data_IF_242612288359
#
_entry.id   IF_242612288359
#
_cell.length_a   1.000
_cell.length_b   1.000
_cell.length_c   1.000
_cell.angle_alpha   90.00
_cell.angle_beta   90.00
_cell.angle_gamma   90.00
#
_symmetry.space_group_name_H-M   'P 1'
#
loop_
_entity.id
_entity.type
_entity.pdbx_description
1 polymer ?
#
# COMPACT_ATOMS: atom_id res chain seq x y z
N UNK A 1 45.33 -14.91 27.41
CA UNK A 1 44.11 -14.59 26.34
C UNK A 1 43.07 -14.70 26.71
N UNK A 2 42.88 -14.78 28.09
CA UNK A 2 41.02 -15.26 28.67
C UNK A 2 40.12 -14.07 29.55
N UNK A 3 41.12 -13.28 30.43
CA UNK A 3 40.31 -12.19 30.56
C UNK A 3 39.41 -11.22 29.72
N UNK A 4 39.87 -10.86 29.12
CA UNK A 4 38.64 -10.17 28.07
C UNK A 4 37.46 -10.47 27.69
N UNK A 5 37.48 -11.53 27.41
CA UNK A 5 35.97 -12.17 27.29
C UNK A 5 34.47 -12.01 28.52
N UNK A 6 35.16 -12.39 29.41
CA UNK A 6 34.40 -12.17 30.82
C UNK A 6 33.95 -10.87 31.21
N UNK A 7 34.95 -9.67 30.79
CA UNK A 7 34.45 -8.66 30.83
C UNK A 7 33.16 -7.83 29.60
N UNK A 8 34.10 -8.10 28.48
CA UNK A 8 32.82 -8.20 27.23
C UNK A 8 31.18 -8.48 27.50
N UNK A 9 31.61 -9.78 27.78
CA UNK A 9 29.92 -10.45 28.25
C UNK A 9 29.07 -9.68 29.41
N UNK A 10 29.39 -9.32 29.79
CA UNK A 10 29.02 -8.30 31.47
C UNK A 10 28.44 -7.54 31.27
N UNK A 11 29.10 -6.51 30.26
CA UNK A 11 29.13 -4.85 29.64
C UNK A 11 27.68 -5.11 28.49
N UNK A 12 27.64 -5.91 27.59
CA UNK A 12 26.79 -6.42 27.28
C UNK A 12 25.28 -7.05 27.87
N UNK A 13 25.63 -7.65 29.26
CA UNK A 13 24.25 -8.21 29.60
C UNK A 13 23.97 -6.93 30.55
N UNK A 14 24.70 -6.11 31.08
CA UNK A 14 24.61 -5.15 31.23
C UNK A 14 23.67 -4.02 30.36
N UNK A 15 24.23 -4.05 29.18
CA UNK A 15 23.89 -2.91 28.42
C UNK A 15 22.42 -3.57 28.30
N UNK A 16 21.82 -4.74 27.81
CA UNK A 16 20.64 -5.47 27.36
C UNK A 16 20.00 -5.33 28.26
N UNK A 17 20.15 -5.50 29.18
CA UNK A 17 19.36 -4.96 30.86
C UNK A 17 19.25 -3.78 30.69
N UNK A 18 19.79 -2.52 30.69
CA UNK A 18 19.46 -0.77 30.61
C UNK A 18 18.47 -1.15 29.09
N UNK A 19 18.95 -1.17 28.20
CA UNK A 19 17.45 -0.69 27.00
C UNK A 19 16.77 -1.73 27.09
N UNK A 20 16.36 -2.94 27.71
CA UNK A 20 15.14 -3.87 27.83
C UNK A 20 14.25 -3.64 29.21
N UNK A 21 15.06 -3.36 30.33
CA UNK A 21 14.41 -3.67 31.47
C UNK A 21 14.69 -2.38 32.68
N UNK A 22 15.08 -1.34 32.01
CA UNK A 22 15.71 -0.37 32.88
C UNK A 22 14.08 0.98 32.73
N UNK A 23 13.73 1.69 33.64
CA UNK A 23 13.03 2.48 33.29
C UNK A 23 12.95 3.90 33.35
N UNK A 24 14.23 4.09 32.76
CA UNK A 24 14.48 5.69 32.66
C UNK A 24 14.17 5.78 31.47
N UNK A 25 14.20 7.47 31.09
CA UNK A 25 13.43 8.35 30.44
C UNK A 25 15.22 8.03 29.51
N UNK A 26 16.26 7.99 29.59
CA UNK A 26 17.31 7.37 28.62
C UNK A 26 17.57 6.31 27.57
N UNK A 27 16.49 5.19 28.56
CA UNK A 27 16.51 3.80 28.61
C UNK A 27 15.72 3.97 26.69
N UNK A 28 14.35 4.52 27.50
CA UNK A 28 13.72 4.48 26.55
C UNK A 28 13.75 5.44 24.72
N UNK A 29 14.27 6.41 25.40
CA UNK A 29 14.74 6.98 24.29
C UNK A 29 16.21 6.21 23.32
N UNK A 30 16.49 6.05 23.79
CA UNK A 30 18.15 4.57 23.12
C UNK A 30 17.03 3.75 22.36
N UNK A 31 16.31 3.22 22.90
CA UNK A 31 15.12 2.34 22.64
C UNK A 31 14.10 2.61 21.36
N UNK A 32 13.77 3.69 21.28
CA UNK A 32 12.88 4.04 20.19
C UNK A 32 14.37 5.01 18.84
N UNK A 33 15.55 4.87 19.35
CA UNK A 33 16.47 5.27 18.17
C UNK A 33 16.79 4.02 17.70
N UNK A 34 16.78 3.12 18.51
CA UNK A 34 17.37 1.31 18.25
C UNK A 34 16.42 0.49 17.23
N UNK A 35 15.25 0.84 17.33
CA UNK A 35 13.79 0.73 16.77
C UNK A 35 13.84 1.61 15.69
N UNK A 36 13.97 2.40 15.14
CA UNK A 36 13.78 3.25 13.99
C UNK A 36 15.12 3.28 13.04
N UNK A 37 16.28 2.56 13.79
CA UNK A 37 17.13 2.08 12.96
C UNK A 37 16.93 1.30 11.89
N UNK A 38 16.58 0.35 13.22
CA UNK A 38 16.07 -0.85 13.04
C UNK A 38 14.92 -1.22 11.61
N UNK A 39 14.26 -0.38 11.78
CA UNK A 39 12.87 -0.20 10.94
C UNK A 39 13.43 0.39 9.86
N UNK A 40 14.26 1.65 9.72
CA UNK A 40 14.94 1.92 8.44
C UNK A 40 16.03 1.02 7.97
N UNK A 41 16.69 0.77 8.43
CA UNK A 41 18.09 -0.09 7.59
C UNK A 41 18.11 -1.52 7.58
N UNK A 42 16.71 -1.99 8.36
CA UNK A 42 16.71 -3.92 8.13
C UNK A 42 15.45 -4.22 8.18
N UNK A 43 14.10 -3.61 8.74
CA UNK A 43 12.83 -3.84 8.20
C UNK A 43 12.57 -3.49 6.56
N UNK A 44 12.64 -2.67 6.70
CA UNK A 44 12.25 -2.10 5.22
C UNK A 44 13.05 -2.36 4.38
N UNK A 45 14.24 -2.39 3.74
CA UNK A 45 15.04 -3.07 2.90
C UNK A 45 14.92 -4.62 2.56
N UNK A 46 14.47 -5.17 3.99
CA UNK A 46 14.59 -6.73 3.46
C UNK A 46 13.30 -7.05 3.00
N UNK A 47 11.98 -6.20 3.69
CA UNK A 47 11.11 -6.39 2.90
C UNK A 47 10.74 -6.25 1.17
N UNK A 48 11.23 -4.97 1.11
CA UNK A 48 11.44 -4.77 0.10
C UNK A 48 11.88 -5.50 -0.98
N UNK A 49 13.39 -6.01 -0.76
CA UNK A 49 13.61 -7.40 -1.30
C UNK A 49 12.74 -8.51 -1.36
N UNK A 50 12.02 -9.17 -0.37
CA UNK A 50 11.06 -10.37 -0.10
C UNK A 50 10.02 -9.89 -1.19
N UNK A 51 8.92 -8.48 -1.65
CA UNK A 51 8.51 -8.30 -1.88
C UNK A 51 8.73 -7.96 -3.79
N UNK A 52 9.97 -7.89 -3.70
CA UNK A 52 10.75 -7.04 -4.97
C UNK A 52 10.17 -5.76 -5.58
N UNK A 53 9.95 -4.95 -4.75
CA UNK A 53 9.45 -3.48 -5.04
C UNK A 53 9.88 -2.31 -3.91
N UNK A 54 10.22 -1.25 -3.94
CA UNK A 54 10.46 -0.36 -3.28
C UNK A 54 9.66 0.24 -2.53
N UNK A 55 8.07 -0.16 -2.68
CA UNK A 55 6.76 0.41 -1.91
C UNK A 55 6.07 -1.11 -1.12
N UNK A 56 6.46 -1.65 -0.40
CA UNK A 56 5.98 -3.03 0.12
C UNK A 56 4.56 -2.93 1.04
N UNK A 57 4.55 -1.75 1.40
CA UNK A 57 3.31 -1.64 2.43
C UNK A 57 2.51 -0.01 1.15
N UNK A 58 1.70 -0.49 1.46
CA UNK A 58 0.96 1.24 0.95
C UNK A 58 -0.24 1.29 1.93
N UNK A 59 -0.75 2.48 2.61
CA UNK A 59 -1.91 2.77 2.80
C UNK A 59 -3.05 3.33 1.71
N UNK A 60 -3.82 3.14 1.90
CA UNK A 60 -5.04 3.79 1.03
C UNK A 60 -5.45 4.76 1.46
N UNK A 61 -4.96 5.98 0.72
CA UNK A 61 -5.47 7.24 0.78
C UNK A 61 -6.47 7.93 0.36
N UNK A 62 -7.37 7.37 -0.99
CA UNK A 62 -8.53 8.01 -1.53
C UNK A 62 -9.64 6.82 -1.52
N UNK A 63 -11.12 7.57 -1.85
CA UNK A 63 -12.12 7.00 -2.29
C UNK A 63 -12.08 5.73 -3.27
N UNK A 64 -11.26 6.26 -4.55
CA UNK A 64 -11.69 6.20 -5.83
C UNK A 64 -11.35 4.19 -5.99
N UNK A 65 -11.10 3.44 -5.27
CA UNK A 65 -11.19 2.32 -5.23
C UNK A 65 -12.68 1.64 -4.41
N UNK A 66 -13.38 2.71 -3.62
CA UNK A 66 -14.32 1.94 -2.47
C UNK A 66 -15.42 1.45 -3.51
N UNK A 67 -16.06 0.45 -3.24
CA UNK A 67 -17.64 -0.31 -3.29
C UNK A 67 -18.81 0.50 -2.19
N UNK A 68 -18.27 0.89 -1.38
CA UNK A 68 -19.37 1.19 -1.05
C UNK A 68 -20.71 0.21 -0.21
N UNK A 69 -20.71 -0.95 -1.38
CA UNK A 69 -21.82 -1.76 -1.55
C UNK A 69 -21.61 -2.98 -1.63
N UNK A 70 -22.64 -4.03 -1.61
CA UNK A 70 -22.63 -5.56 -2.28
C UNK A 70 -22.40 -5.71 -3.66
N UNK A 71 -21.63 -6.62 -3.93
CA UNK A 71 -20.62 -6.50 -5.50
C UNK A 71 -21.92 -6.28 -6.46
N UNK A 72 -22.77 -7.06 -6.33
CA UNK A 72 -23.83 -7.03 -7.05
C UNK A 72 -24.43 -5.63 -7.54
N UNK A 73 -24.30 -5.04 -6.54
CA UNK A 73 -25.27 -3.74 -6.87
C UNK A 73 -24.26 -2.45 -7.25
N UNK A 74 -23.16 -2.98 -6.88
CA UNK A 74 -21.69 -1.99 -7.20
C UNK A 74 -21.93 -2.07 -9.01
N UNK A 75 -22.03 -3.88 -9.47
CA UNK A 75 -22.01 -3.79 -10.96
C UNK A 75 -22.71 -3.16 -11.60
N UNK A 76 -24.26 -3.52 -11.04
CA UNK A 76 -25.22 -2.97 -11.58
C UNK A 76 -25.35 -1.14 -11.95
N UNK A 77 -24.37 -0.88 -11.27
CA UNK A 77 -24.36 0.58 -11.47
C UNK A 77 -22.58 1.15 -12.11
N UNK A 78 -21.82 0.27 -11.83
CA UNK A 78 -20.68 0.49 -12.60
C UNK A 78 -20.32 -0.26 -13.83
N UNK A 79 -20.87 -1.50 -13.67
CA UNK A 79 -20.26 -2.29 -14.73
C UNK A 79 -20.41 -2.19 -16.38
N UNK A 80 -20.87 -1.02 -16.33
CA UNK A 80 -21.27 -0.39 -17.86
C UNK A 80 -20.22 0.28 -18.40
N UNK A 81 -19.33 0.78 -17.70
CA UNK A 81 -18.03 1.35 -17.66
C UNK A 81 -16.99 0.81 -17.84
N UNK A 82 -17.04 -0.57 -17.31
CA UNK A 82 -15.71 -1.71 -17.64
C UNK A 82 -16.16 -2.29 -18.94
N UNK A 83 -17.62 -2.86 -19.69
CA UNK A 83 -18.50 -3.26 -20.96
C UNK A 83 -17.49 -2.83 -21.65
N UNK A 84 -17.48 -0.90 -21.96
CA UNK A 84 -16.45 -0.31 -22.42
C UNK A 84 -15.04 -1.03 -23.26
N UNK A 85 -14.32 -1.73 -22.15
CA UNK A 85 -13.04 -2.67 -22.44
C UNK A 85 -13.65 -4.17 -22.45
N UNK A 86 -14.85 -4.39 -23.09
CA UNK A 86 -15.22 -5.64 -22.90
C UNK A 86 -14.69 -6.50 -21.80
N UNK A 87 -15.13 -6.63 -20.89
CA UNK A 87 -14.65 -6.79 -18.95
C UNK A 87 -16.44 -7.28 -18.54
N UNK A 88 -16.89 -8.15 -18.95
CA UNK A 88 -18.49 -8.98 -18.48
C UNK A 88 -18.05 -8.99 -16.56
N UNK A 89 -19.30 -9.24 -16.35
CA UNK A 89 -19.56 -9.41 -15.27
C UNK A 89 -18.79 -10.75 -14.49
N UNK A 90 -18.71 -11.45 -15.14
CA UNK A 90 -18.42 -12.66 -15.18
C UNK A 90 -16.68 -12.45 -14.89
N UNK A 91 -15.82 -11.89 -15.95
CA UNK A 91 -14.62 -11.90 -16.20
C UNK A 91 -14.29 -10.77 -14.46
N UNK A 92 -15.14 -10.03 -14.15
CA UNK A 92 -14.65 -9.19 -13.16
C UNK A 92 -15.12 -9.69 -11.87
N UNK A 93 -15.65 -10.95 -11.49
CA UNK A 93 -16.11 -11.65 -10.55
C UNK A 93 -14.64 -12.59 -10.34
N UNK A 94 -14.11 -12.86 -11.21
CA UNK A 94 -12.57 -13.68 -10.79
C UNK A 94 -11.43 -12.42 -10.42
N UNK A 95 -11.33 -11.11 -10.97
CA UNK A 95 -10.68 -10.04 -10.51
C UNK A 95 -10.39 -10.27 -8.87
N UNK A 96 -9.13 -10.29 -9.09
CA UNK A 96 -8.38 -9.94 -7.23
C UNK A 96 -9.05 -8.77 -6.99
N UNK A 97 -9.29 -8.76 -5.47
CA UNK A 97 -9.96 -7.14 -5.18
C UNK A 97 -11.28 -6.83 -5.51
N UNK A 98 -12.12 -7.68 -5.78
CA UNK A 98 -13.46 -7.86 -6.93
C UNK A 98 -14.42 -6.98 -6.02
N UNK A 99 -14.39 -6.98 -4.88
CA UNK A 99 -15.36 -5.51 -3.53
C UNK A 99 -14.75 -4.28 -3.60
N UNK A 100 -13.66 -3.88 -3.72
CA UNK A 100 -13.04 -2.75 -3.64
C UNK A 100 -12.57 -2.66 -2.19
N UNK A 101 -12.00 -1.87 -1.84
CA UNK A 101 -11.23 -1.29 -0.78
C UNK A 101 -11.70 0.08 -0.73
N UNK A 102 -11.16 0.57 0.99
CA UNK A 102 -11.64 2.12 1.28
C UNK A 102 -10.32 2.48 1.88
N UNK A 103 -10.64 4.37 1.88
CA UNK A 103 -9.82 4.70 2.71
C UNK A 103 -8.88 4.21 4.34
N UNK A 104 -8.10 4.05 3.90
CA UNK A 104 -7.24 3.38 5.39
C UNK A 104 -7.17 2.10 5.45
N UNK A 105 -7.03 1.37 4.55
CA UNK A 105 -6.59 -0.33 4.68
C UNK A 105 -5.62 0.19 3.83
N UNK A 106 -4.48 -0.67 4.69
CA UNK A 106 -3.18 -1.25 4.09
C UNK A 106 -3.13 -2.34 3.19
N UNK A 107 -2.50 -2.53 2.55
CA UNK A 107 -2.24 -3.48 1.28
C UNK A 107 -0.43 -3.87 1.21
N UNK A 108 -0.16 -4.98 1.16
CA UNK A 108 1.05 -5.63 0.74
C UNK A 108 0.86 -5.25 -0.41
N UNK A 109 2.76 -5.10 -1.29
CA UNK A 109 2.37 -5.27 -2.67
C UNK A 109 3.75 -6.16 -3.51
N UNK A 110 3.38 -6.49 -4.10
CA UNK A 110 4.61 -7.20 -4.96
C UNK A 110 5.10 -6.51 -6.42
N UNK A 111 6.53 -6.13 -6.33
CA UNK A 111 6.89 -6.19 -7.57
C UNK A 111 6.55 -6.91 -8.78
N UNK A 112 5.84 -6.29 -10.04
CA UNK A 112 5.25 -6.79 -11.55
C UNK A 112 6.32 -6.24 -12.49
N UNK A 113 7.27 -6.76 -13.26
CA UNK A 113 7.14 -6.23 -14.34
C UNK A 113 5.84 -6.47 -15.03
N UNK A 114 6.26 -5.14 -16.49
CA UNK A 114 4.83 -4.84 -16.93
C UNK A 114 4.51 -6.16 -18.06
N UNK A 115 4.75 -7.19 -18.68
CA UNK A 115 4.57 -8.55 -19.16
C UNK A 115 3.67 -9.01 -18.02
N UNK A 116 3.80 -9.35 -17.15
CA UNK A 116 2.89 -9.57 -16.41
C UNK A 116 1.91 -9.29 -15.59
N UNK A 117 1.95 -7.95 -16.09
CA UNK A 117 0.70 -7.35 -15.71
C UNK A 117 -0.56 -7.73 -16.16
N UNK A 118 -1.80 -8.10 -15.84
CA UNK A 118 -3.12 -8.77 -16.63
C UNK A 118 -4.24 -7.56 -16.27
N UNK A 119 -5.20 -7.91 -17.09
CA UNK A 119 -6.72 -7.12 -17.32
C UNK A 119 -6.78 -7.65 -15.54
N UNK A 120 -7.37 -6.79 -14.66
CA UNK A 120 -8.13 -7.15 -13.34
C UNK A 120 -7.35 -6.84 -12.11
N UNK A 121 -5.81 -6.97 -12.71
CA UNK A 121 -4.89 -6.17 -11.68
C UNK A 121 -5.16 -5.42 -10.99
N UNK A 122 -4.97 -5.01 -9.63
CA UNK A 122 -4.24 -3.28 -9.20
C UNK A 122 -3.25 -3.08 -8.87
N UNK A 123 -2.59 -2.20 -9.64
CA UNK A 123 -1.52 -1.84 -9.60
C UNK A 123 -1.22 -0.62 -9.12
N UNK A 124 0.10 -0.36 -8.43
CA UNK A 124 0.21 0.96 -8.05
C UNK A 124 1.87 1.50 -8.94
N UNK A 125 1.29 2.74 -9.21
CA UNK A 125 2.14 3.62 -9.94
C UNK A 125 2.26 4.70 -10.30
N UNK A 126 3.34 5.33 -10.40
CA UNK A 126 3.30 6.89 -10.20
C UNK A 126 2.73 7.76 -11.17
N UNK A 127 2.53 8.79 -11.20
CA UNK A 127 1.83 10.25 -12.33
C UNK A 127 2.73 11.48 -11.74
N UNK A 128 3.41 11.87 -12.59
CA UNK A 128 4.08 13.10 -12.22
C UNK A 128 3.18 14.49 -11.95
N UNK A 129 1.44 14.13 -12.08
CA UNK A 129 0.85 15.28 -12.01
C UNK A 129 0.61 14.81 -10.41
N UNK A 130 0.78 13.89 -9.61
CA UNK A 130 0.74 13.77 -8.60
C UNK A 130 1.44 12.89 -7.92
N UNK A 131 1.49 13.58 -6.29
CA UNK A 131 2.72 13.44 -5.42
C UNK A 131 2.79 12.22 -4.99
N UNK A 132 1.84 11.26 -4.76
CA UNK A 132 1.50 10.22 -4.41
C UNK A 132 0.89 8.81 -5.52
N UNK A 133 1.66 7.85 -5.25
CA UNK A 133 1.35 6.93 -5.83
C UNK A 133 -0.33 6.32 -6.12
N UNK A 134 -0.94 6.07 -7.24
CA UNK A 134 -2.02 5.59 -7.44
C UNK A 134 -2.29 4.33 -7.42
N UNK A 135 -3.36 3.99 -6.88
CA UNK A 135 -3.41 2.16 -6.95
C UNK A 135 -4.84 2.28 -7.78
N UNK A 136 -4.28 1.66 -9.02
CA UNK A 136 -5.80 1.47 -9.98
C UNK A 136 -6.01 -0.19 -10.39
N UNK A 137 -7.47 -0.68 -11.07
CA UNK A 137 -7.62 -1.27 -12.11
C UNK A 137 -7.05 -1.76 -12.96
N UNK A 138 -6.72 -2.65 -13.72
CA UNK A 138 -6.34 -2.49 -15.20
C UNK A 138 -7.15 -2.88 -15.77
N UNK A 139 -7.29 -2.35 -16.98
CA UNK A 139 -8.51 -2.41 -18.37
C UNK A 139 -8.34 -2.76 -19.70
N UNK A 140 -7.08 -2.11 -19.35
CA UNK A 140 -6.62 -2.50 -20.80
C UNK A 140 -5.25 -2.72 -21.06
N UNK A 141 -4.54 -3.23 -21.60
CA UNK A 141 -2.83 -3.59 -21.77
C UNK A 141 -2.44 -3.21 -23.18
N UNK A 142 -3.26 -2.55 -24.02
CA UNK A 142 -2.63 -1.72 -25.14
C UNK A 142 -2.89 -0.94 -25.67
N UNK A 143 -2.86 0.39 -25.18
CA UNK A 143 -2.14 0.79 -24.56
C UNK A 143 -2.62 0.46 -22.74
N UNK A 144 -1.44 0.12 -21.81
CA UNK A 144 -1.72 -0.27 -20.50
C UNK A 144 -2.54 1.03 -20.20
N UNK A 145 -3.96 0.58 -19.51
CA UNK A 145 -4.69 1.81 -18.83
C UNK A 145 -5.36 1.52 -17.19
N UNK A 146 -5.54 1.73 -16.75
CA UNK A 146 -6.11 1.41 -15.50
C UNK A 146 -7.45 2.03 -15.49
N UNK A 147 -8.03 1.81 -14.21
CA UNK A 147 -9.44 2.92 -13.72
C UNK A 147 -9.55 2.90 -12.31
N UNK A 148 -9.95 4.01 -11.46
CA UNK A 148 -10.41 3.64 -10.38
C UNK A 148 -11.97 2.54 -10.58
N UNK A 149 -12.10 2.40 -9.42
CA UNK A 149 -13.29 1.35 -9.46
C UNK A 149 -14.61 2.31 -9.36
N UNK A 150 -14.49 3.32 -8.42
CA UNK A 150 -15.18 4.59 -8.09
C UNK A 150 -15.67 5.69 -8.84
N UNK A 151 -14.41 5.76 -9.88
CA UNK A 151 -14.30 7.17 -10.58
C UNK A 151 -15.79 6.67 -11.47
N UNK A 152 -16.68 7.90 -11.76
CA UNK A 152 -17.19 8.04 -12.94
C UNK A 152 -17.48 7.97 -14.24
N UNK A 153 -15.83 7.67 -14.54
CA UNK A 153 -15.40 7.36 -16.07
C UNK A 153 -14.04 7.25 -15.69
N UNK A 154 -13.00 7.09 -16.99
CA UNK A 154 -11.82 7.00 -17.01
C UNK A 154 -10.72 8.76 -16.83
N UNK A 155 -10.11 8.71 -15.89
CA UNK A 155 -9.57 10.20 -15.88
C UNK A 155 -8.25 10.07 -17.07
N UNK A 156 -7.59 11.05 -17.31
CA UNK A 156 -6.70 11.10 -18.54
C UNK A 156 -5.02 10.31 -18.04
N UNK A 157 -4.37 10.55 -17.20
CA UNK A 157 -3.51 9.59 -16.24
C UNK A 157 -3.75 8.20 -16.09
N UNK A 158 -4.85 7.80 -16.76
CA UNK A 158 -5.34 6.08 -16.46
C UNK A 158 -5.37 5.51 -17.96
N UNK A 159 -5.18 6.69 -18.99
CA UNK A 159 -5.19 6.34 -20.50
C UNK A 159 -3.85 5.88 -20.52
N UNK A 160 -2.86 5.70 -20.43
CA UNK A 160 -1.55 5.28 -20.61
C UNK A 160 -0.32 5.34 -20.06
N UNK A 161 -0.35 4.16 -19.00
CA UNK A 161 0.47 4.18 -17.98
C UNK A 161 1.74 3.15 -18.87
N UNK A 162 3.12 3.77 -18.63
CA UNK A 162 4.30 3.65 -18.82
C UNK A 162 4.67 2.22 -17.56
N UNK A 163 5.38 1.42 -18.33
CA UNK A 163 5.86 0.36 -17.83
C UNK A 163 6.56 0.28 -16.02
N UNK A 164 7.65 1.54 -16.91
CA UNK A 164 8.62 1.85 -16.15
C UNK A 164 7.84 2.76 -14.41
N UNK A 165 6.74 2.85 -14.56
CA UNK A 165 5.93 3.91 -13.80
C UNK A 165 5.26 3.18 -12.78
N UNK A 166 5.25 1.70 -13.30
CA UNK A 166 4.72 0.93 -11.70
C UNK A 166 5.59 0.07 -11.25
N UNK A 167 5.33 0.45 -9.50
CA UNK A 167 5.70 0.11 -8.54
C UNK A 167 5.22 -0.98 -8.20
N UNK A 168 4.62 -1.53 -8.69
CA UNK A 168 3.90 -3.16 -7.85
C UNK A 168 2.31 -3.32 -8.16
N UNK A 169 2.13 -4.74 -7.70
CA UNK A 169 0.89 -5.14 -7.46
C UNK A 169 0.26 -5.43 -6.09
N UNK A 170 -1.18 -4.79 -6.10
CA UNK A 170 -1.86 -5.12 -4.74
C UNK A 170 -1.80 -6.79 -4.75
N UNK A 171 -1.47 -7.25 -3.72
CA UNK A 171 -1.61 -8.59 -2.84
C UNK A 171 -3.25 -8.24 -2.57
N UNK A 172 -3.87 -9.77 -3.00
CA UNK A 172 -5.02 -9.99 -1.88
C UNK A 172 -4.64 -9.74 0.03
N UNK A 173 -3.82 -9.82 0.53
CA UNK A 173 -3.88 -9.08 1.66
C UNK A 173 -3.78 -8.33 2.25
N UNK A 174 -4.89 -7.54 2.76
CA UNK A 174 -5.76 -6.37 3.08
C UNK A 174 -5.86 -6.58 4.65
N UNK A 175 -5.66 -5.40 5.16
CA UNK A 175 -5.11 -5.16 6.66
C UNK A 175 -6.62 -3.82 7.00
N UNK A 176 -7.64 -3.87 6.94
CA UNK A 176 -8.84 -2.46 7.08
C UNK A 176 -8.38 -1.66 7.68
N UNK A 177 -8.57 -0.62 7.74
CA UNK A 177 -8.50 1.06 8.49
C UNK A 177 -7.04 0.99 9.57
N UNK A 178 -6.62 0.17 9.35
CA UNK A 178 -5.24 0.44 10.21
C UNK A 178 -4.26 1.50 9.99
N UNK A 179 -4.78 2.37 8.77
CA UNK A 179 -3.56 3.32 7.99
C UNK A 179 -4.45 4.68 8.75
N UNK A 180 -5.32 4.43 9.17
CA UNK A 180 -6.27 5.72 9.94
C UNK A 180 -5.01 6.10 10.83
N UNK A 181 -4.29 5.54 12.04
CA UNK A 181 -3.52 5.39 12.30
C UNK A 181 -2.50 6.72 12.08
N UNK A 182 -2.35 6.56 10.87
CA UNK A 182 -1.65 7.42 10.38
C UNK A 182 -2.25 8.78 9.74
N UNK A 183 -3.33 8.36 9.08
CA UNK A 183 -4.36 9.52 8.52
C UNK A 183 -4.85 10.41 8.76
N UNK A 184 -5.72 10.05 10.54
CA UNK A 184 -6.04 11.26 11.37
C UNK A 184 -5.27 12.43 11.12
N UNK A 185 -3.97 13.00 11.37
CA UNK A 185 -3.06 13.62 11.58
C UNK A 185 -2.64 14.09 10.04
N UNK A 186 -3.65 13.91 8.84
CA UNK A 186 -3.56 14.24 7.77
C UNK A 186 -4.69 14.97 7.13
N UNK A 187 -5.92 14.24 7.29
CA UNK A 187 -7.00 14.89 7.16
C UNK A 187 -7.41 16.02 7.38
N UNK A 188 -6.83 16.58 8.33
CA UNK A 188 -7.15 18.16 8.62
C UNK A 188 -6.84 18.78 7.24
N UNK A 189 -5.90 18.26 6.65
CA UNK A 189 -4.93 19.02 5.88
C UNK A 189 -5.32 18.75 4.20
N UNK A 190 -6.25 17.75 3.95
CA UNK A 190 -6.69 17.77 3.10
C UNK A 190 -7.93 18.35 2.25
N UNK A 191 -8.27 18.50 1.45
CA UNK A 191 -9.40 19.38 0.77
C UNK A 191 -10.72 18.97 1.36
N UNK A 192 -11.71 19.48 2.00
CA UNK A 192 -13.15 19.22 2.87
C UNK A 192 -13.37 17.64 1.73
N UNK A 193 -13.59 17.99 0.13
CA UNK A 193 -14.51 16.87 -0.23
C UNK A 193 -13.99 15.59 -0.65
N UNK A 194 -12.58 15.15 -0.09
CA UNK A 194 -11.29 14.37 0.28
C UNK A 194 -11.24 13.74 1.75
N UNK A 195 -11.80 14.52 2.75
CA UNK A 195 -12.09 13.91 4.19
C UNK A 195 -12.71 13.16 4.32
N UNK A 196 -12.47 12.13 5.48
CA UNK A 196 -13.11 11.55 6.19
C UNK A 196 -13.20 10.15 5.79
N UNK A 197 -14.44 8.93 6.40
CA UNK A 197 -13.93 7.72 5.87
C UNK A 197 -14.82 7.63 4.48
N UNK A 198 -14.67 6.93 3.33
CA UNK A 198 -15.60 6.69 2.12
C UNK A 198 -16.99 6.27 2.36
N UNK A 199 -18.18 6.86 1.38
CA UNK A 199 -19.64 6.46 1.92
C UNK A 199 -20.03 6.15 0.39
#
# INVERSE_FOLDING_TARGET
>A
MKNNKRGFNRDIKKFWNFLWNDNSLLSWFLFLIIIFVFIKFIFFPTISLIFGTSLPIVIVESCSMHHGQEFESWWNENGNLYKEFDIEKNNFENFPLKNGFTKGDIFFVRGVDKEDVKIGDVIIFIDSQYNNPIIHRVVDLSPLQTKGDNNQGQIPFEKNIDGDRIIGKATQVKIPYIGWLKLIFFEPLRPESERGICH
#
